data_IF_642005650141
#
_entry.id   IF_642005650141
#
_cell.length_a   1.000
_cell.length_b   1.000
_cell.length_c   1.000
_cell.angle_alpha   90.00
_cell.angle_beta   90.00
_cell.angle_gamma   90.00
#
_symmetry.space_group_name_H-M   'P 1'
#
loop_
_entity.id
_entity.type
_entity.pdbx_description
1 polymer ?
#
# COMPACT_ATOMS: atom_id res chain seq x y z
N UNK A 1 -12.95 -20.24 -35.54
CA UNK A 1 -11.87 -19.48 -35.74
C UNK A 1 -11.90 -18.63 -35.58
N UNK A 2 -12.74 -17.60 -35.45
CA UNK A 2 -12.70 -16.22 -35.49
C UNK A 2 -11.85 -15.31 -35.06
N UNK A 3 -10.97 -15.48 -35.22
CA UNK A 3 -9.56 -14.66 -34.24
C UNK A 3 -8.94 -13.31 -34.85
N UNK A 4 -9.87 -13.20 -36.36
CA UNK A 4 -9.95 -11.58 -36.84
C UNK A 4 -10.87 -10.87 -37.57
N UNK A 5 -11.56 -10.50 -36.62
CA UNK A 5 -12.82 -9.40 -36.89
C UNK A 5 -11.81 -8.17 -36.08
N UNK A 6 -11.57 -7.05 -37.36
CA UNK A 6 -10.83 -6.17 -37.07
C UNK A 6 -12.06 -5.07 -35.91
N UNK A 7 -12.39 -5.15 -35.06
CA UNK A 7 -13.25 -4.89 -34.13
C UNK A 7 -12.51 -2.87 -34.05
N UNK A 8 -13.50 -2.14 -33.79
CA UNK A 8 -12.58 -0.72 -33.42
C UNK A 8 -12.37 -1.11 -32.09
N UNK A 9 -11.33 -0.54 -31.69
CA UNK A 9 -10.52 -0.87 -30.66
C UNK A 9 -11.73 0.28 -30.03
N UNK A 10 -11.93 -0.25 -28.15
CA UNK A 10 -12.73 0.33 -27.50
C UNK A 10 -11.78 1.30 -26.58
N UNK A 11 -11.63 2.79 -26.69
CA UNK A 11 -10.82 3.41 -26.65
C UNK A 11 -11.72 3.74 -25.21
N UNK A 12 -12.59 4.14 -24.93
CA UNK A 12 -13.50 5.06 -24.05
C UNK A 12 -13.18 3.84 -23.01
N UNK A 13 -13.48 2.66 -23.51
CA UNK A 13 -13.05 1.59 -22.05
C UNK A 13 -11.87 1.47 -21.90
N UNK A 14 -10.86 1.75 -22.52
CA UNK A 14 -9.39 1.02 -22.36
C UNK A 14 -8.94 2.70 -21.47
N UNK A 15 -9.28 3.90 -21.87
CA UNK A 15 -9.38 5.21 -21.05
C UNK A 15 -9.95 4.66 -19.99
N UNK A 16 -11.23 4.68 -19.54
CA UNK A 16 -11.79 4.48 -18.20
C UNK A 16 -11.16 3.45 -17.30
N UNK A 17 -10.59 2.06 -18.42
CA UNK A 17 -10.05 1.35 -17.56
C UNK A 17 -8.53 1.75 -16.62
N UNK A 18 -7.99 2.38 -17.60
CA UNK A 18 -6.59 2.69 -17.14
C UNK A 18 -6.92 3.70 -16.14
N UNK A 19 -7.47 4.90 -16.20
CA UNK A 19 -7.47 5.91 -15.22
C UNK A 19 -8.19 5.71 -13.96
N UNK A 20 -9.13 4.15 -13.84
CA UNK A 20 -9.52 4.23 -12.76
C UNK A 20 -8.89 3.17 -12.21
N UNK A 21 -7.96 2.50 -12.39
CA UNK A 21 -6.85 1.78 -12.18
C UNK A 21 -5.74 2.58 -11.42
N UNK A 22 -5.39 3.75 -12.19
CA UNK A 22 -4.59 4.58 -11.61
C UNK A 22 -5.38 5.30 -10.26
N UNK A 23 -6.53 5.65 -10.32
CA UNK A 23 -7.17 6.34 -9.39
C UNK A 23 -7.60 5.66 -8.16
N UNK A 24 -7.66 3.91 -8.37
CA UNK A 24 -8.14 3.17 -7.02
C UNK A 24 -6.38 3.04 -6.47
N UNK A 25 -5.45 2.85 -7.51
CA UNK A 25 -4.14 3.13 -7.02
C UNK A 25 -4.37 3.86 -5.57
N UNK A 26 -3.88 5.22 -6.30
CA UNK A 26 -3.86 6.62 -5.10
C UNK A 26 -5.12 6.48 -4.30
N UNK A 27 -6.13 6.07 -4.49
CA UNK A 27 -7.45 6.33 -3.75
C UNK A 27 -7.15 5.26 -2.32
N UNK A 28 -6.22 4.22 -2.50
CA UNK A 28 -5.92 3.21 -1.78
C UNK A 28 -5.17 3.65 -0.63
N UNK A 29 -4.27 4.55 -1.12
CA UNK A 29 -3.39 5.40 0.30
C UNK A 29 -4.29 6.19 0.93
N UNK A 30 -5.19 6.98 0.47
CA UNK A 30 -6.10 7.59 1.34
C UNK A 30 -6.99 6.75 2.22
N UNK A 31 -7.15 5.74 1.76
CA UNK A 31 -8.30 4.57 2.26
C UNK A 31 -7.86 3.71 3.69
N UNK A 32 -6.23 3.67 3.17
CA UNK A 32 -5.14 2.87 3.92
C UNK A 32 -4.85 3.30 5.13
N UNK A 33 -4.78 4.74 4.92
CA UNK A 33 -3.96 5.84 5.79
C UNK A 33 -5.51 6.28 7.14
N UNK A 34 -6.86 6.42 6.36
CA UNK A 34 -7.73 6.48 7.19
C UNK A 34 -8.25 5.27 8.16
N UNK A 35 -8.82 4.09 7.19
CA UNK A 35 -8.46 2.76 8.18
C UNK A 35 -7.59 2.63 9.27
N UNK A 36 -6.54 3.15 9.02
CA UNK A 36 -5.20 2.77 9.84
C UNK A 36 -5.32 3.44 11.25
N UNK A 37 -5.60 5.14 10.81
CA UNK A 37 -5.89 5.72 12.03
C UNK A 37 -7.49 5.15 13.16
N UNK A 38 -8.44 5.30 11.82
CA UNK A 38 -9.85 5.35 12.81
C UNK A 38 -10.35 3.74 12.98
N UNK A 39 -10.01 2.94 12.80
CA UNK A 39 -10.23 1.70 12.55
C UNK A 39 -9.18 0.72 13.52
N UNK A 40 -7.98 0.65 12.50
CA UNK A 40 -6.82 -0.31 13.35
C UNK A 40 -5.91 0.34 14.88
N UNK A 41 -6.46 1.24 14.78
CA UNK A 41 -5.82 1.77 15.73
C UNK A 41 -7.02 2.12 17.09
N UNK A 42 -8.06 1.87 16.61
CA UNK A 42 -9.38 2.10 17.35
C UNK A 42 -10.00 0.91 17.61
N UNK A 43 -11.03 0.42 16.96
CA UNK A 43 -11.72 -1.02 17.10
C UNK A 43 -11.13 -2.23 16.82
N UNK A 44 -10.16 -1.61 15.61
CA UNK A 44 -9.33 -3.21 15.38
C UNK A 44 -7.87 -3.50 15.55
N UNK A 45 -8.03 -2.17 16.64
CA UNK A 45 -6.19 -2.81 17.91
C UNK A 45 -5.95 -4.11 17.48
N UNK A 46 -6.53 -5.08 18.47
CA UNK A 46 -6.36 -6.42 19.04
C UNK A 46 -5.94 -7.68 17.59
N UNK A 47 -6.31 -6.41 16.52
CA UNK A 47 -5.50 -7.38 15.45
C UNK A 47 -4.48 -6.50 14.72
N UNK A 48 -4.06 -5.19 15.11
CA UNK A 48 -2.93 -4.89 15.09
C UNK A 48 -2.27 -4.28 16.01
N UNK A 49 -2.17 -4.90 16.83
CA UNK A 49 -1.37 -4.91 18.12
C UNK A 49 0.00 -5.47 17.50
N UNK A 50 -0.07 -6.96 17.51
CA UNK A 50 0.77 -7.85 17.15
C UNK A 50 2.04 -7.47 16.20
N UNK A 51 1.14 -6.18 15.21
CA UNK A 51 2.26 -5.16 14.13
C UNK A 51 3.29 -4.32 15.10
N UNK A 52 3.31 -3.87 16.13
CA UNK A 52 3.75 -2.48 16.73
C UNK A 52 4.72 -3.32 17.82
N UNK A 53 4.13 -4.56 17.79
CA UNK A 53 5.59 -5.61 18.78
C UNK A 53 6.55 -6.41 18.08
N UNK A 54 7.65 -6.94 18.99
CA UNK A 54 8.90 -7.77 18.17
C UNK A 54 7.41 -8.98 18.51
N UNK A 55 7.98 -9.37 16.64
CA UNK A 55 7.17 -10.96 16.61
C UNK A 55 8.24 -11.75 16.02
N UNK A 56 7.90 -13.29 16.14
CA UNK A 56 8.81 -14.27 14.84
C UNK A 56 7.51 -14.66 14.43
N UNK A 57 8.39 -15.63 13.00
CA UNK A 57 7.70 -16.27 12.53
C UNK A 57 7.17 -15.25 11.10
N UNK A 58 6.56 -15.83 10.09
CA UNK A 58 6.33 -14.97 8.87
C UNK A 58 4.66 -14.60 8.65
N UNK A 59 4.08 -14.45 9.51
CA UNK A 59 2.33 -14.26 9.80
C UNK A 59 1.77 -13.44 10.43
N UNK A 60 1.28 -12.57 11.25
CA UNK A 60 0.39 -11.64 11.92
C UNK A 60 -0.64 -12.04 11.36
N UNK A 61 -1.64 -11.85 13.28
CA UNK A 61 -3.11 -11.36 12.51
C UNK A 61 -3.82 -10.29 11.94
N UNK A 62 -2.42 -9.01 11.65
CA UNK A 62 -2.66 -7.88 11.05
C UNK A 62 -2.53 -8.45 9.52
N UNK A 63 -2.14 -9.37 9.19
CA UNK A 63 -2.73 -9.86 7.42
C UNK A 63 -3.76 -10.15 6.76
N UNK A 64 -4.80 -10.14 8.36
CA UNK A 64 -6.44 -10.22 7.87
C UNK A 64 -6.54 -8.67 6.72
N UNK A 65 -5.58 -7.78 7.34
CA UNK A 65 -6.29 -6.64 6.77
C UNK A 65 -5.54 -6.58 4.69
N UNK A 66 -4.84 -7.39 4.59
CA UNK A 66 -4.25 -7.55 2.94
C UNK A 66 -5.42 -8.27 2.86
N UNK A 67 -6.00 -9.65 3.16
CA UNK A 67 -7.13 -10.41 2.71
C UNK A 67 -8.16 -9.86 2.55
N UNK A 68 -8.71 -8.68 3.53
CA UNK A 68 -9.74 -7.65 3.40
C UNK A 68 -9.88 -7.36 2.08
N UNK A 69 -8.92 -6.51 1.87
CA UNK A 69 -8.59 -5.90 0.58
C UNK A 69 -8.29 -6.48 -0.95
N UNK A 70 -7.41 -7.65 -0.34
CA UNK A 70 -7.39 -8.00 -1.36
C UNK A 70 -8.47 -9.16 -1.98
N UNK A 71 -9.91 -9.60 -1.50
CA UNK A 71 -11.13 -10.05 -1.53
C UNK A 71 -11.87 -9.32 -2.31
N UNK A 72 -12.04 -7.81 -2.32
CA UNK A 72 -12.66 -7.10 -3.36
C UNK A 72 -11.88 -7.04 -4.51
N UNK A 73 -10.20 -6.93 -4.74
CA UNK A 73 -9.65 -6.93 -5.68
C UNK A 73 -10.04 -7.92 -6.85
N UNK A 74 -9.47 -9.13 -6.06
CA UNK A 74 -10.20 -10.64 -7.02
C UNK A 74 -11.42 -10.41 -7.82
N UNK A 75 -12.03 -10.17 -6.26
CA UNK A 75 -13.81 -10.37 -7.39
C UNK A 75 -14.14 -9.36 -8.53
N UNK A 76 -13.57 -7.96 -8.38
CA UNK A 76 -13.42 -6.99 -9.38
C UNK A 76 -12.95 -7.08 -10.63
N UNK A 77 -11.65 -8.21 -10.27
CA UNK A 77 -10.73 -8.31 -11.44
C UNK A 77 -11.41 -9.71 -12.31
N UNK A 78 -12.08 -10.54 -11.81
CA UNK A 78 -12.70 -11.56 -11.98
C UNK A 78 -13.92 -11.38 -13.01
N UNK A 79 -14.45 -10.32 -12.61
CA UNK A 79 -15.64 -10.01 -13.18
C UNK A 79 -15.24 -8.76 -14.34
N UNK A 80 -14.32 -8.36 -14.20
CA UNK A 80 -14.16 -7.47 -15.81
C UNK A 80 -13.27 -8.47 -16.90
N UNK A 81 -12.52 -9.70 -16.08
CA UNK A 81 -11.89 -10.14 -17.01
C UNK A 81 -13.07 -11.20 -17.63
N UNK A 82 -14.56 -11.68 -17.03
CA UNK A 82 -15.10 -12.53 -17.78
C UNK A 82 -16.53 -11.81 -18.67
N UNK A 83 -16.44 -10.32 -18.73
CA UNK A 83 -17.44 -10.04 -18.93
C UNK A 83 -16.81 -8.82 -20.28
N UNK A 84 -17.35 -8.28 -21.13
CA UNK A 84 -17.21 -7.28 -21.79
C UNK A 84 -18.15 -5.79 -21.92
N UNK A 85 -17.47 -4.96 -22.39
CA UNK A 85 -18.12 -3.61 -21.92
C UNK A 85 -17.77 -2.44 -20.81
N UNK A 86 -18.17 -1.33 -20.78
CA UNK A 86 -17.47 -0.23 -20.27
C UNK A 86 -17.28 -0.86 -18.72
N UNK A 87 -18.67 -1.34 -18.24
CA UNK A 87 -18.79 -1.23 -16.36
C UNK A 87 -17.54 -2.85 -16.32
N UNK A 88 -17.37 -4.07 -17.03
CA UNK A 88 -16.87 -4.77 -16.61
C UNK A 88 -15.09 -3.79 -16.55
N UNK A 89 -14.75 -3.39 -17.98
CA UNK A 89 -13.22 -2.44 -17.96
C UNK A 89 -13.01 -2.04 -16.62
N UNK A 90 -14.01 -1.09 -16.60
CA UNK A 90 -13.84 -0.27 -14.90
C UNK A 90 -13.48 -1.30 -13.81
N UNK A 91 -14.42 -2.26 -13.67
CA UNK A 91 -14.08 -3.19 -12.37
C UNK A 91 -13.34 -3.66 -12.83
N UNK A 92 -12.58 -3.94 -13.88
CA UNK A 92 -11.26 -4.63 -13.77
C UNK A 92 -9.93 -3.70 -13.52
N UNK A 93 -10.52 -2.23 -14.26
CA UNK A 93 -9.56 -0.94 -13.50
C UNK A 93 -9.22 -0.90 -12.53
N UNK A 94 -10.60 -0.98 -11.30
CA UNK A 94 -10.46 -0.78 -9.56
C UNK A 94 -9.99 -1.93 -9.19
N UNK A 95 -10.05 -2.95 -9.68
CA UNK A 95 -9.54 -4.40 -9.02
C UNK A 95 -7.85 -4.12 -9.30
N UNK A 96 -7.90 -3.80 -10.46
CA UNK A 96 -6.02 -3.81 -10.62
C UNK A 96 -5.35 -2.58 -9.73
N UNK A 97 -6.46 -2.00 -9.46
CA UNK A 97 -5.57 -0.30 -9.30
C UNK A 97 -5.18 -0.99 -7.28
N UNK A 98 -6.12 -1.60 -6.74
CA UNK A 98 -6.39 -2.56 -5.63
C UNK A 98 -4.95 -3.49 -5.50
N UNK A 99 -4.90 -3.93 -6.83
CA UNK A 99 -3.84 -4.90 -6.34
C UNK A 99 -2.72 -4.55 -6.47
N UNK A 100 -2.19 -3.70 -7.56
CA UNK A 100 -0.99 -2.51 -7.86
C UNK A 100 -0.61 -2.20 -6.35
N UNK A 101 -1.38 -1.65 -5.96
CA UNK A 101 -1.88 -0.58 -4.33
C UNK A 101 -1.10 -1.76 -2.82
N UNK A 102 -1.82 -3.16 -2.86
CA UNK A 102 -1.15 -3.99 -2.28
C UNK A 102 -0.09 -4.40 -2.42
N UNK A 103 0.26 -4.88 -3.74
CA UNK A 103 1.35 -5.34 -3.95
C UNK A 103 3.08 -4.26 -3.62
N UNK A 104 2.23 -2.91 -3.79
CA UNK A 104 3.28 -2.03 -3.55
C UNK A 104 3.60 -1.81 -1.70
N UNK A 105 2.19 -1.57 -1.22
CA UNK A 105 2.26 -1.99 0.30
C UNK A 105 2.90 -2.91 0.95
N UNK A 106 2.60 -4.14 -0.04
CA UNK A 106 3.19 -5.70 0.83
C UNK A 106 5.03 -5.49 0.67
N UNK A 107 5.57 -4.42 -0.74
CA UNK A 107 6.75 -5.01 -1.06
C UNK A 107 7.65 -3.89 0.26
N UNK A 108 6.56 -2.55 0.24
CA UNK A 108 7.70 -1.41 0.99
C UNK A 108 7.27 -1.72 2.58
N UNK A 109 6.08 -1.80 2.69
CA UNK A 109 5.84 -1.98 4.76
C UNK A 109 5.87 -3.11 5.14
N UNK A 110 5.60 -4.81 4.57
CA UNK A 110 6.09 -6.46 5.04
C UNK A 110 7.73 -6.49 4.71
N UNK A 111 8.15 -6.02 3.24
CA UNK A 111 9.55 -6.35 2.67
C UNK A 111 10.71 -5.07 3.29
N UNK A 112 9.76 -3.95 2.97
CA UNK A 112 11.41 -2.97 3.17
C UNK A 112 11.20 -2.48 4.71
N UNK A 113 9.95 -1.86 5.59
CA UNK A 113 10.02 -1.74 6.63
C UNK A 113 10.37 -3.04 7.72
N UNK A 114 9.32 -3.22 7.75
CA UNK A 114 9.51 -4.78 8.58
C UNK A 114 9.96 -5.90 8.51
N UNK A 115 10.91 -6.11 7.21
CA UNK A 115 11.63 -6.96 6.95
C UNK A 115 11.34 -8.66 6.84
N UNK A 116 10.20 -8.38 6.43
CA UNK A 116 9.57 -9.77 6.12
C UNK A 116 9.97 -10.87 4.93
N UNK A 117 11.05 -10.36 4.35
CA UNK A 117 11.50 -10.85 3.27
C UNK A 117 12.21 -10.14 1.74
N UNK A 118 13.50 -10.17 1.44
CA UNK A 118 14.37 -9.62 0.71
C UNK A 118 13.46 -8.46 -0.16
N UNK A 119 13.54 -7.60 -0.21
CA UNK A 119 13.17 -6.46 -1.41
C UNK A 119 13.90 -6.14 -2.22
N UNK A 120 15.66 -6.61 -2.42
CA UNK A 120 16.49 -6.26 -3.39
C UNK A 120 17.06 -4.88 -3.43
N UNK A 121 16.95 -4.54 -4.76
CA UNK A 121 17.02 -2.87 -5.10
C UNK A 121 16.01 -1.72 -4.61
N UNK A 122 14.94 -1.93 -4.01
CA UNK A 122 13.90 -1.03 -3.75
C UNK A 122 14.30 -0.73 -2.37
N UNK A 123 15.50 -1.39 -1.42
CA UNK A 123 15.65 -0.58 -0.02
C UNK A 123 16.57 0.21 -1.01
N UNK A 124 17.18 0.87 -1.56
CA UNK A 124 18.29 1.96 -2.36
C UNK A 124 17.11 3.26 -2.56
N UNK A 125 16.54 2.64 -3.02
CA UNK A 125 15.33 4.01 -3.39
C UNK A 125 15.45 4.93 -2.50
N UNK A 126 16.10 6.27 -2.65
CA UNK A 126 15.96 7.39 -1.69
C UNK A 126 14.53 7.99 -1.16
N UNK A 127 12.86 7.95 -1.57
CA UNK A 127 11.81 8.07 -1.13
C UNK A 127 11.52 6.85 -0.53
N UNK A 128 11.82 5.69 -1.08
CA UNK A 128 10.92 4.38 -0.14
C UNK A 128 11.62 3.95 1.28
N UNK A 129 13.48 4.90 1.27
CA UNK A 129 14.15 4.70 2.07
C UNK A 129 13.56 5.58 3.71
N UNK A 130 12.80 7.17 2.63
CA UNK A 130 12.38 7.85 3.88
C UNK A 130 11.39 7.40 4.08
N UNK A 131 10.05 7.08 3.31
CA UNK A 131 8.65 6.17 4.03
C UNK A 131 9.13 5.03 5.07
N UNK A 132 10.30 4.38 5.00
CA UNK A 132 10.52 3.58 5.74
C UNK A 132 10.93 3.75 6.66
N UNK A 133 11.61 4.98 6.69
CA UNK A 133 12.07 5.75 8.15
C UNK A 133 10.43 6.35 9.00
N UNK A 134 9.63 7.00 7.91
CA UNK A 134 8.44 7.71 8.46
C UNK A 134 7.51 6.79 9.37
N UNK A 135 7.37 5.22 8.59
CA UNK A 135 6.44 4.67 9.43
C UNK A 135 7.22 3.81 10.70
N UNK A 136 8.68 3.52 10.63
CA UNK A 136 9.22 2.96 11.99
C UNK A 136 8.96 4.01 13.06
N UNK A 137 9.26 5.64 12.66
CA UNK A 137 8.65 6.86 13.49
C UNK A 137 7.06 6.30 14.25
N UNK A 138 5.78 5.92 13.28
CA UNK A 138 4.76 5.51 13.68
C UNK A 138 4.61 4.29 14.70
N UNK A 139 5.44 3.66 14.65
CA UNK A 139 5.60 2.68 16.02
C UNK A 139 6.38 3.25 16.90
N UNK A 140 7.20 3.63 17.20
CA UNK A 140 7.44 4.92 18.43
C UNK A 140 6.29 5.45 18.81
N UNK A 141 5.31 5.98 18.14
CA UNK A 141 3.73 6.26 19.02
C UNK A 141 4.07 7.89 19.11
N UNK A 142 5.14 8.35 18.67
CA UNK A 142 5.43 10.17 18.68
C UNK A 142 4.46 10.54 17.74
N UNK A 143 4.70 11.81 17.87
CA UNK A 143 3.14 12.66 17.35
C UNK A 143 2.08 11.83 17.20
N UNK A 144 1.39 11.64 18.63
CA UNK A 144 0.54 11.43 18.79
C UNK A 144 0.11 9.90 18.09
N UNK A 145 1.21 9.25 16.74
CA UNK A 145 1.13 7.88 16.33
C UNK A 145 0.69 8.71 15.29
N UNK A 146 1.39 9.68 14.48
CA UNK A 146 1.57 9.77 13.29
C UNK A 146 2.74 9.81 12.87
N UNK A 147 2.67 8.96 11.37
CA UNK A 147 1.91 9.14 10.49
C UNK A 147 1.15 8.19 10.42
N UNK A 148 0.04 7.70 9.89
CA UNK A 148 -0.61 6.78 9.42
C UNK A 148 -0.84 6.38 7.98
N UNK A 149 -0.54 7.11 7.01
CA UNK A 149 -0.77 6.80 5.68
C UNK A 149 0.82 5.95 5.48
N UNK A 150 0.98 5.30 4.32
CA UNK A 150 2.33 4.77 4.21
C UNK A 150 3.26 5.55 3.48
N UNK A 151 3.01 6.02 2.36
CA UNK A 151 3.16 6.66 0.72
C UNK A 151 3.52 8.25 1.55
N UNK A 152 2.61 8.32 2.12
CA UNK A 152 2.33 9.77 2.31
C UNK A 152 2.46 10.12 3.58
N UNK A 153 3.41 9.01 4.78
CA UNK A 153 3.83 9.35 5.88
C UNK A 153 4.65 9.99 6.30
N UNK A 154 5.74 10.29 4.95
CA UNK A 154 6.41 11.77 5.32
C UNK A 154 6.06 13.17 4.87
N UNK A 155 5.00 13.22 4.57
CA UNK A 155 4.28 14.03 4.41
C UNK A 155 2.98 14.48 5.56
N UNK A 156 2.97 13.01 6.33
CA UNK A 156 2.10 13.44 7.49
C UNK A 156 3.32 14.21 8.88
N UNK A 157 4.58 13.58 8.79
CA UNK A 157 5.19 14.11 9.53
C UNK A 157 5.67 15.54 9.67
N UNK A 158 5.76 16.01 8.20
CA UNK A 158 6.19 17.42 8.03
C UNK A 158 4.61 17.91 8.40
N UNK A 159 3.71 17.77 8.30
CA UNK A 159 2.29 18.70 9.15
C UNK A 159 2.11 18.75 10.60
N UNK A 160 2.82 17.65 11.10
CA UNK A 160 2.86 17.62 12.40
C UNK A 160 4.56 18.19 13.11
N UNK A 161 5.36 18.54 12.44
CA UNK A 161 6.32 18.94 12.50
C UNK A 161 7.72 17.77 12.95
N UNK A 162 7.30 16.83 12.43
CA UNK A 162 8.31 15.50 12.81
C UNK A 162 9.44 15.46 12.41
N UNK A 163 10.02 16.35 11.28
CA UNK A 163 11.04 16.06 10.39
C UNK A 163 12.67 16.13 10.40
N UNK A 164 12.43 16.48 12.02
CA UNK A 164 14.10 16.49 12.59
C UNK A 164 14.22 15.00 13.09
N UNK A 165 13.38 14.21 13.58
CA UNK A 165 13.43 12.59 13.76
C UNK A 165 13.10 12.12 12.83
N UNK A 166 12.49 12.46 11.60
CA UNK A 166 12.50 11.68 10.32
C UNK A 166 13.98 11.84 9.36
N UNK A 167 14.90 12.79 10.04
CA UNK A 167 16.02 12.80 9.15
C UNK A 167 16.85 11.83 10.09
N UNK A 168 17.27 12.04 11.35
CA UNK A 168 17.94 10.86 12.29
C UNK A 168 17.49 9.87 12.13
N UNK A 169 16.06 9.20 12.00
CA UNK A 169 16.10 7.36 11.41
C UNK A 169 16.43 7.37 10.09
N UNK A 170 16.55 8.86 9.39
CA UNK A 170 16.76 8.06 7.64
C UNK A 170 18.51 7.98 8.13
N UNK A 171 18.97 8.89 8.68
CA UNK A 171 20.27 8.87 8.61
C UNK A 171 20.98 7.31 9.72
N UNK A 172 20.24 7.26 10.62
CA UNK A 172 20.24 6.03 11.49
C UNK A 172 20.40 4.65 10.58
N UNK A 173 18.89 4.46 9.68
CA UNK A 173 18.68 3.49 8.15
C UNK A 173 20.28 3.47 7.39
N UNK A 174 21.02 4.65 6.74
CA UNK A 174 21.68 4.48 6.00
C UNK A 174 23.18 3.98 6.74
N UNK A 175 23.45 4.60 7.50
CA UNK A 175 24.34 4.07 8.76
C UNK A 175 24.51 2.20 8.65
N UNK A 176 23.14 2.03 8.90
CA UNK A 176 22.82 0.60 9.31
C UNK A 176 23.08 -0.76 7.55
N UNK A 177 22.76 -0.04 6.42
CA UNK A 177 22.74 -0.47 5.25
C UNK A 177 24.26 -0.50 5.07
N UNK A 178 25.19 0.73 5.56
CA UNK A 178 27.11 0.39 4.99
C UNK A 178 27.11 -0.57 6.15
N UNK A 179 26.58 -1.37 7.30
CA UNK A 179 27.94 -2.51 7.81
C UNK A 179 27.20 -3.59 7.34
#
# INVERSE_FOLDING_TARGET
>A
MDLLQGGEIPYVEMFGTFALSVGAAVGMEYWARWAHEALWHASLWHMHESHHKPREGPFELNDVFAIINAVPAIALLNYGFFHKGIIPGLCFGAGLGITVFGMAYMFVHDGLVHKRFQVGPIANVPYLRKVAAAHQLHHTEKFNGVPYGLFLGPKELEEVGGMDELEKEIQRRIKLSKK
#
